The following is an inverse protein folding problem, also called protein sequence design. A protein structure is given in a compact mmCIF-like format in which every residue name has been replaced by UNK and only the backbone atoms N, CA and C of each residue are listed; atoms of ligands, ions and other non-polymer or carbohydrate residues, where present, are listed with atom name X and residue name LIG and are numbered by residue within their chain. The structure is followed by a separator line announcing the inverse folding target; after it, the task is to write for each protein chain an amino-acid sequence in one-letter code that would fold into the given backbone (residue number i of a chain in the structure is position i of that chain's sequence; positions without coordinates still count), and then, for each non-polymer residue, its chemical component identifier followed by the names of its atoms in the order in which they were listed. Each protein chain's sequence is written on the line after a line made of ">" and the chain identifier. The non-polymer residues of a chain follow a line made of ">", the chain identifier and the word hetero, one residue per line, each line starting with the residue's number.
data_IF_428129953731
#
_entry.id   IF_428129953731
#
_cell.length_a   1.000
_cell.length_b   1.000
_cell.length_c   1.000
_cell.angle_alpha   90.00
_cell.angle_beta   90.00
_cell.angle_gamma   90.00
#
_symmetry.space_group_name_H-M   'P 1'
#
loop_
_entity.id
_entity.type
_entity.pdbx_description
1 polymer ?
#
# COMPACT_ATOMS: atom_id res chain seq x y z
N UNK A 1 -28.57 -2.16 1.74
CA UNK A 1 -28.37 -1.30 1.05
C UNK A 1 -26.95 -1.82 0.03
N UNK A 2 -26.78 -1.79 -1.23
CA UNK A 2 -25.87 -2.24 -1.52
C UNK A 2 -24.18 -1.47 -1.86
N UNK A 3 -23.52 -1.62 -0.94
CA UNK A 3 -22.16 -0.98 -0.81
C UNK A 3 -22.31 0.17 -2.26
N UNK A 4 -21.88 1.04 -2.85
CA UNK A 4 -20.93 1.65 -3.46
C UNK A 4 -20.00 1.01 -3.88
N UNK A 5 -19.84 0.75 -5.39
CA UNK A 5 -18.19 -0.08 -5.80
C UNK A 5 -17.91 1.11 -6.62
N UNK A 6 -16.47 2.16 -6.39
CA UNK A 6 -15.89 2.90 -6.92
C UNK A 6 -15.06 2.28 -8.08
N UNK A 7 -14.94 2.94 -9.12
CA UNK A 7 -13.61 2.96 -9.74
C UNK A 7 -12.33 2.64 -9.59
N UNK A 8 -11.39 1.35 -9.71
CA UNK A 8 -10.20 1.34 -9.28
C UNK A 8 -9.06 2.31 -9.26
N UNK A 9 -9.25 3.68 -10.27
CA UNK A 9 -8.02 4.96 -10.00
C UNK A 9 -8.27 5.38 -8.66
N UNK A 10 -10.04 5.40 -7.83
CA UNK A 10 -10.02 5.59 -6.41
C UNK A 10 -9.40 5.11 -5.10
N UNK A 11 -8.56 3.59 -5.32
CA UNK A 11 -8.10 3.09 -4.30
C UNK A 11 -7.43 3.84 -3.77
N UNK A 12 -6.67 4.81 -4.00
CA UNK A 12 -5.88 5.59 -3.19
C UNK A 12 -6.38 6.36 -1.95
N UNK A 13 -7.96 6.58 -2.16
CA UNK A 13 -8.68 7.79 -1.52
C UNK A 13 -9.35 6.60 -0.66
N UNK A 14 -9.71 5.58 -0.94
CA UNK A 14 -10.78 4.74 -0.64
C UNK A 14 -9.49 4.12 0.65
N UNK A 15 -8.64 3.24 0.48
CA UNK A 15 -7.34 3.06 0.98
C UNK A 15 -6.99 4.16 2.25
N UNK A 16 -6.81 5.19 1.90
CA UNK A 16 -6.24 6.02 2.93
C UNK A 16 -7.18 6.74 3.39
N UNK A 17 -8.69 6.59 3.41
CA UNK A 17 -9.89 6.42 4.44
C UNK A 17 -10.13 5.59 5.06
N UNK A 18 -9.99 4.40 4.89
CA UNK A 18 -10.17 3.16 5.58
C UNK A 18 -8.26 3.09 6.64
N UNK A 19 -7.28 3.77 5.91
CA UNK A 19 -6.01 3.61 6.98
C UNK A 19 -6.36 4.17 8.36
N UNK A 20 -7.07 5.80 7.68
CA UNK A 20 -7.31 6.89 8.87
C UNK A 20 -8.66 6.50 10.07
N UNK A 21 -9.24 5.70 9.82
CA UNK A 21 -10.03 4.91 10.50
C UNK A 21 -9.84 3.71 11.36
N UNK A 22 -8.94 3.35 10.95
CA UNK A 22 -8.21 2.11 11.48
C UNK A 22 -7.05 2.26 12.32
N UNK A 23 -6.25 2.99 12.18
CA UNK A 23 -5.46 3.06 12.51
C UNK A 23 -5.01 4.64 12.74
N UNK A 24 -4.06 4.63 13.71
CA UNK A 24 -3.61 6.42 14.69
C UNK A 24 -2.21 6.78 13.64
N UNK A 25 -2.25 7.86 12.98
CA UNK A 25 -1.28 8.09 12.20
C UNK A 25 0.27 8.16 12.15
N UNK A 26 1.13 7.68 11.70
CA UNK A 26 1.88 7.16 12.18
C UNK A 26 3.39 7.22 11.05
N UNK A 27 4.61 6.97 10.90
CA UNK A 27 5.41 6.44 10.09
C UNK A 27 5.31 5.24 8.59
N UNK A 28 5.22 5.41 8.08
CA UNK A 28 4.77 4.32 6.72
C UNK A 28 5.63 4.74 5.47
N UNK A 29 6.02 3.40 5.21
CA UNK A 29 6.64 2.89 4.00
C UNK A 29 5.61 2.79 2.44
N UNK A 30 5.60 3.61 1.53
CA UNK A 30 4.65 3.33 0.59
C UNK A 30 5.67 2.63 -0.79
N UNK A 31 5.20 1.06 -0.52
CA UNK A 31 6.35 0.60 -1.66
C UNK A 31 5.82 0.20 -2.86
N UNK A 32 6.19 0.69 -4.11
CA UNK A 32 5.92 0.89 -5.43
C UNK A 32 4.94 2.32 -5.67
N UNK A 33 4.95 3.16 -4.73
CA UNK A 33 3.94 4.16 -4.40
C UNK A 33 4.37 5.25 -5.36
N UNK A 34 4.60 4.73 -6.66
CA UNK A 34 4.36 5.30 -8.00
C UNK A 34 4.65 7.20 -8.05
N UNK A 35 3.49 7.73 -8.15
CA UNK A 35 3.30 8.89 -8.25
C UNK A 35 3.06 9.75 -6.91
N UNK A 36 2.88 9.18 -5.82
CA UNK A 36 2.76 9.22 -4.43
C UNK A 36 1.48 9.90 -4.06
N UNK A 37 0.57 9.43 -4.55
CA UNK A 37 -0.96 9.75 -4.11
C UNK A 37 -1.33 9.60 -3.17
N UNK A 38 -1.25 8.34 -2.73
CA UNK A 38 -1.49 7.55 -1.38
C UNK A 38 -0.81 8.34 -0.48
N UNK A 39 0.14 8.47 -0.35
CA UNK A 39 1.73 9.08 0.71
C UNK A 39 0.76 10.52 0.65
N UNK A 40 0.72 11.53 -0.16
CA UNK A 40 0.19 12.51 -0.34
C UNK A 40 -1.45 12.62 0.50
N UNK A 41 -2.16 12.01 0.41
CA UNK A 41 -3.48 11.68 1.09
C UNK A 41 -3.54 11.19 2.68
N UNK A 42 -2.58 10.35 3.02
CA UNK A 42 -2.23 10.39 4.28
C UNK A 42 -1.28 11.70 5.17
N UNK A 43 -0.47 11.82 4.18
CA UNK A 43 0.24 12.86 5.05
C UNK A 43 -0.66 14.10 5.40
N UNK A 44 -1.47 14.84 4.46
CA UNK A 44 -2.68 15.26 4.65
C UNK A 44 -3.95 14.84 5.93
N UNK A 45 -3.46 13.57 6.13
CA UNK A 45 -4.17 13.42 7.75
C UNK A 45 -3.37 12.83 8.62
N UNK A 46 -1.89 13.60 8.73
CA UNK A 46 -0.84 13.51 9.72
C UNK A 46 0.12 12.51 10.02
N UNK A 47 0.05 11.50 8.83
CA UNK A 47 1.43 10.92 8.60
C UNK A 47 2.05 10.61 8.07
N UNK A 48 3.42 10.12 8.67
CA UNK A 48 4.94 10.61 7.84
C UNK A 48 5.00 9.27 7.15
N UNK A 49 4.79 9.64 5.99
CA UNK A 49 4.99 8.58 4.73
C UNK A 49 6.06 9.10 3.68
N UNK A 50 6.53 7.82 3.43
CA UNK A 50 8.18 8.16 2.68
C UNK A 50 7.50 7.14 1.31
N UNK A 51 7.48 7.68 0.46
CA UNK A 51 7.30 6.38 -1.12
C UNK A 51 9.09 5.87 -1.65
N UNK A 52 8.93 4.76 -1.80
CA UNK A 52 9.91 4.12 -2.15
C UNK A 52 9.46 3.31 -3.56
N UNK A 53 10.08 3.44 -4.87
CA UNK A 53 9.88 3.35 -6.06
C UNK A 53 11.43 3.60 -6.50
N UNK A 54 11.79 2.44 -7.97
CA UNK A 54 12.87 2.46 -8.42
C UNK A 54 12.88 3.72 -9.77
N UNK A 55 11.69 4.13 -9.97
CA UNK A 55 11.17 5.23 -10.77
C UNK A 55 10.88 6.33 -10.05
N UNK A 56 11.70 7.46 -10.38
CA UNK A 56 11.74 8.87 -10.42
C UNK A 56 10.51 9.75 -10.70
N UNK A 57 9.14 9.75 -9.95
CA UNK A 57 8.00 10.31 -10.56
C UNK A 57 7.61 11.21 -9.72
N UNK A 58 7.48 12.77 -10.30
CA UNK A 58 7.38 13.63 -9.13
C UNK A 58 5.65 13.61 -8.68
N UNK A 59 5.16 14.12 -7.54
CA UNK A 59 3.70 14.27 -7.48
C UNK A 59 2.80 14.36 -8.50
N UNK A 60 1.85 14.31 -8.28
CA UNK A 60 0.34 14.53 -9.44
C UNK A 60 0.23 15.73 -8.90
N UNK A 61 -0.13 16.60 -10.25
CA UNK A 61 -0.42 17.82 -9.75
C UNK A 61 -2.16 17.76 -9.49
N UNK A 62 -2.80 17.12 -10.10
CA UNK A 62 -4.17 17.09 -9.67
C UNK A 62 -4.64 15.65 -9.38
N UNK A 63 -6.16 15.21 -8.64
CA UNK A 63 -6.40 13.88 -8.41
C UNK A 63 -8.63 14.48 -9.01
N UNK A 64 -8.60 13.36 -9.10
CA UNK A 64 -10.43 13.58 -9.19
C UNK A 64 -10.78 13.43 -7.62
N UNK A 65 -11.23 14.02 -6.49
CA UNK A 65 -11.49 13.71 -5.17
C UNK A 65 -13.31 12.86 -5.48
N UNK A 66 -13.28 11.81 -4.73
CA UNK A 66 -14.43 11.10 -4.73
C UNK A 66 -15.87 11.72 -4.23
N UNK A 67 -15.36 12.02 -3.18
CA UNK A 67 -16.62 12.75 -1.93
C UNK A 67 -17.32 14.09 -2.96
N UNK A 68 -16.16 14.67 -3.23
CA UNK A 68 -16.66 16.43 -4.27
C UNK A 68 -16.89 15.89 -5.73
N UNK A 69 -16.70 15.04 -6.33
CA UNK A 69 -17.00 14.60 -7.63
C UNK A 69 -16.06 15.76 -8.36
N UNK A 70 -14.62 16.14 -8.24
CA UNK A 70 -14.07 17.77 -8.64
C UNK A 70 -12.67 16.88 -8.90
N UNK A 71 -12.46 17.85 -9.81
CA UNK A 71 -10.86 17.83 -9.49
C UNK A 71 -9.94 18.77 -8.89
N UNK A 72 -9.35 17.99 -7.95
CA UNK A 72 -8.43 18.92 -6.67
C UNK A 72 -7.23 19.03 -7.49
N UNK A 73 -6.19 20.21 -7.21
CA UNK A 73 -5.17 20.36 -7.89
C UNK A 73 -4.43 19.75 -6.83
N UNK A 74 -3.12 19.89 -6.78
CA UNK A 74 -2.37 19.56 -5.98
C UNK A 74 -1.10 20.85 -5.58
N UNK A 75 -0.89 21.60 -4.92
CA UNK A 75 -0.21 23.18 -5.04
C UNK A 75 1.36 22.78 -5.56
N UNK A 76 1.99 23.20 -6.03
CA UNK A 76 3.03 22.77 -6.58
C UNK A 76 4.58 22.55 -5.60
N UNK A 77 4.18 23.97 -4.49
CA UNK A 77 5.15 23.46 -3.26
C UNK A 77 5.02 22.65 -2.88
N UNK A 78 4.03 20.85 -2.71
CA UNK A 78 3.84 20.34 -1.56
C UNK A 78 4.47 18.78 -2.16
N UNK A 79 5.14 18.11 -1.54
CA UNK A 79 6.26 17.45 -1.92
C UNK A 79 5.82 16.17 -1.24
N UNK A 80 6.19 14.66 -1.75
CA UNK A 80 6.51 13.31 -0.42
C UNK A 80 7.69 13.22 -0.47
N UNK A 81 7.95 12.61 0.43
CA UNK A 81 9.32 11.98 0.98
C UNK A 81 9.48 11.18 -0.23
N UNK A 82 10.55 10.81 -0.51
CA UNK A 82 11.22 9.88 -1.31
C UNK A 82 12.62 9.08 -1.90
N UNK A 83 12.07 7.52 -2.13
CA UNK A 83 13.36 6.90 -1.77
C UNK A 83 13.58 6.66 -3.35
N UNK A 84 13.91 6.93 -4.29
CA UNK A 84 14.69 6.28 -5.71
C UNK A 84 15.02 5.61 -6.10
N UNK A 85 14.66 4.03 -5.35
CA UNK A 85 15.54 2.97 -5.39
C UNK A 85 14.65 1.76 -5.43
N UNK A 86 14.66 0.26 -6.18
CA UNK A 86 14.69 -0.73 -5.69
C UNK A 86 14.03 -0.82 -4.07
N UNK A 87 12.93 -0.89 -3.49
CA UNK A 87 12.72 -1.81 -2.11
C UNK A 87 13.85 -2.84 -1.96
N UNK A 88 14.35 -2.69 -0.75
CA UNK A 88 15.46 -2.99 0.42
C UNK A 88 14.60 -3.69 1.24
N UNK A 89 14.68 -4.99 2.14
CA UNK A 89 14.78 -4.79 3.85
C UNK A 89 14.92 -3.79 4.96
N UNK A 90 16.31 -3.63 4.32
CA UNK A 90 16.75 -3.14 5.45
C UNK A 90 16.00 -1.19 5.43
N UNK A 91 15.65 -0.81 4.23
CA UNK A 91 14.76 0.66 3.77
C UNK A 91 13.61 0.37 5.07
N UNK A 92 13.17 -0.49 5.25
CA UNK A 92 11.91 -0.44 6.36
C UNK A 92 12.05 -0.05 7.83
N UNK A 93 13.46 -0.26 8.30
CA UNK A 93 13.64 -0.31 9.76
C UNK A 93 13.15 0.74 10.34
N UNK A 94 13.22 1.89 9.72
CA UNK A 94 12.79 3.27 10.76
C UNK A 94 11.12 3.42 10.36
N UNK A 95 10.35 2.52 9.78
CA UNK A 95 8.86 2.90 9.72
C UNK A 95 7.79 1.50 10.44
N UNK A 96 6.77 2.46 11.07
CA UNK A 96 6.29 1.60 11.75
C UNK A 96 4.58 0.59 11.22
N UNK A 97 4.69 1.17 9.60
CA UNK A 97 4.02 0.72 8.65
C UNK A 97 3.99 0.44 7.30
N UNK A 98 4.21 -0.78 6.74
CA UNK A 98 4.59 -0.88 4.95
C UNK A 98 3.32 -0.95 4.31
N UNK A 99 3.31 -0.28 3.33
CA UNK A 99 2.21 -0.26 2.09
C UNK A 99 2.69 -0.73 1.01
N UNK A 100 2.07 -1.73 0.65
CA UNK A 100 2.39 -2.34 -0.83
C UNK A 100 1.10 -2.32 -2.04
N UNK A 101 0.87 -1.30 -2.73
CA UNK A 101 -0.26 -1.17 -3.66
C UNK A 101 0.10 -1.70 -4.91
N UNK A 102 0.21 -2.77 -5.36
CA UNK A 102 0.29 -3.66 -6.72
C UNK A 102 2.15 -3.33 -6.68
N UNK A 103 2.61 -3.29 -5.60
CA UNK A 103 4.29 -3.41 -5.19
C UNK A 103 4.72 -4.35 -5.86
N UNK A 104 4.97 -5.18 -7.27
CA UNK A 104 5.30 -5.63 -7.61
C UNK A 104 7.09 -6.00 -7.25
N UNK A 105 7.27 -7.45 -7.36
CA UNK A 105 8.54 -7.78 -6.60
C UNK A 105 8.66 -7.51 -5.10
N UNK A 106 7.41 -6.93 -4.61
CA UNK A 106 7.89 -6.90 -3.08
C UNK A 106 7.02 -6.68 -2.13
N UNK A 107 5.89 -7.82 -2.76
CA UNK A 107 4.74 -8.51 -1.30
C UNK A 107 6.09 -9.54 -0.83
N UNK A 108 6.54 -10.71 -1.05
CA UNK A 108 7.24 -11.09 -0.54
C UNK A 108 8.48 -10.51 0.99
N UNK A 109 8.71 -9.99 0.26
CA UNK A 109 9.88 -8.67 1.03
C UNK A 109 9.14 -8.11 2.33
N UNK A 110 8.17 -7.12 1.66
CA UNK A 110 7.22 -6.70 2.80
C UNK A 110 6.73 -7.92 4.23
N UNK A 111 6.36 -8.81 3.66
CA UNK A 111 5.68 -9.69 4.47
C UNK A 111 7.09 -10.68 5.43
N UNK A 112 8.78 -10.31 5.11
CA UNK A 112 9.14 -10.95 5.83
C UNK A 112 10.44 -9.62 6.72
N UNK A 113 10.47 -8.62 6.22
CA UNK A 113 10.20 -6.97 7.01
C UNK A 113 9.34 -7.65 8.38
N UNK A 114 7.82 -7.56 7.50
CA UNK A 114 6.78 -7.42 8.47
C UNK A 114 7.20 -8.58 10.14
N UNK A 115 7.83 -9.67 9.67
CA UNK A 115 7.22 -10.81 10.65
C UNK A 115 9.06 -10.69 11.20
N UNK A 116 10.25 -9.95 10.48
CA UNK A 116 10.93 -10.25 11.17
C UNK A 116 11.80 -8.63 12.47
N UNK A 117 10.86 -8.12 12.11
CA UNK A 117 10.87 -6.42 12.33
C UNK A 117 9.80 -6.08 12.90
N UNK A 118 8.64 -7.08 13.41
CA UNK A 118 7.22 -6.75 13.53
C UNK A 118 7.00 -5.51 13.55
N UNK A 119 6.92 -5.41 12.33
CA UNK A 119 6.10 -4.32 11.57
C UNK A 119 4.74 -4.48 11.31
N UNK A 120 3.87 -3.49 11.12
CA UNK A 120 2.94 -3.50 10.77
C UNK A 120 2.48 -3.49 9.00
N UNK A 121 1.39 -4.49 8.29
CA UNK A 121 1.50 -4.19 6.77
C UNK A 121 0.10 -3.78 6.18
N UNK A 122 0.12 -3.50 5.03
CA UNK A 122 -1.08 -3.52 4.13
C UNK A 122 -0.80 -3.91 2.64
N UNK A 123 -0.78 -5.20 2.65
CA UNK A 123 -0.27 -5.36 1.17
C UNK A 123 -1.75 -5.36 0.24
N UNK A 124 -2.12 -4.96 -0.82
CA UNK A 124 -2.86 -5.33 -1.98
C UNK A 124 -2.40 -5.82 -3.44
N UNK A 125 -2.03 -7.07 -3.47
CA UNK A 125 -1.40 -8.00 -4.48
C UNK A 125 -2.19 -7.87 -5.82
N UNK A 126 -1.68 -7.68 -7.02
CA UNK A 126 -2.59 -7.81 -7.96
C UNK A 126 -2.05 -9.24 -9.02
N UNK A 127 -0.93 -9.30 -9.13
CA UNK A 127 -0.13 -10.53 -10.02
C UNK A 127 1.09 -10.74 -9.27
N UNK A 128 1.78 -12.15 -9.64
CA UNK A 128 3.16 -12.49 -8.98
C UNK A 128 3.95 -11.70 -10.37
N UNK A 129 4.91 -10.63 -10.21
CA UNK A 129 5.60 -10.22 -11.31
C UNK A 129 6.55 -9.95 -10.58
N UNK A 130 8.06 -10.48 -11.20
CA UNK A 130 8.74 -10.32 -10.32
C UNK A 130 9.34 -10.57 -8.50
N UNK A 131 8.90 -11.24 -8.41
CA UNK A 131 8.61 -11.61 -6.44
C UNK A 131 10.21 -13.03 -6.76
N UNK A 132 10.49 -12.69 -5.20
CA UNK A 132 11.63 -13.59 -4.97
C UNK A 132 11.07 -14.88 -4.65
N UNK A 133 10.44 -15.26 -5.57
CA UNK A 133 9.64 -16.96 -5.26
C UNK A 133 9.42 -17.05 -6.76
N UNK A 134 9.52 -18.50 -7.04
CA UNK A 134 8.91 -19.60 -8.18
C UNK A 134 7.67 -19.59 -7.54
N UNK A 135 6.41 -19.18 -8.20
CA UNK A 135 4.85 -19.58 -8.21
C UNK A 135 4.67 -20.66 -9.28
N UNK A 136 4.34 -21.40 -8.68
CA UNK A 136 3.70 -22.77 -9.24
C UNK A 136 2.73 -22.05 -10.36
N UNK A 137 2.63 -22.76 -11.60
CA UNK A 137 1.19 -22.03 -12.55
C UNK A 137 -0.29 -22.52 -11.42
N UNK A 138 -1.17 -21.44 -11.84
CA UNK A 138 -2.52 -22.20 -11.22
C UNK A 138 -2.69 -21.84 -9.91
N UNK A 139 -1.72 -21.12 -9.39
CA UNK A 139 -1.94 -20.77 -7.44
C UNK A 139 -2.49 -19.18 -7.51
N UNK A 140 -3.58 -19.42 -6.66
CA UNK A 140 -4.08 -17.93 -6.21
C UNK A 140 -2.95 -16.70 -5.46
N UNK A 141 -2.81 -15.49 -5.78
CA UNK A 141 -1.64 -15.07 -5.17
C UNK A 141 -1.90 -14.72 -4.05
N UNK A 142 -3.05 -14.43 -3.87
CA UNK A 142 -3.53 -14.12 -2.50
C UNK A 142 -3.47 -15.12 -1.14
N UNK A 143 -3.90 -16.20 -1.96
CA UNK A 143 -4.06 -16.98 -1.35
C UNK A 143 -2.51 -18.17 -0.68
N UNK A 144 -1.84 -17.73 -1.39
CA UNK A 144 -0.10 -17.76 -1.36
C UNK A 144 0.48 -16.92 -0.50
N UNK A 145 0.32 -15.63 -0.51
CA UNK A 145 0.39 -14.88 0.42
C UNK A 145 0.29 -14.75 1.92
N UNK A 146 -1.20 -14.96 1.86
CA UNK A 146 -1.65 -15.59 3.56
C UNK A 146 -1.38 -16.74 3.92
N UNK A 147 -0.84 -17.46 2.91
CA UNK A 147 -0.08 -18.87 3.44
C UNK A 147 1.11 -18.71 4.08
N UNK A 148 2.15 -18.08 2.95
CA UNK A 148 3.54 -17.25 3.54
C UNK A 148 3.39 -16.50 5.01
N UNK A 149 2.66 -15.90 4.73
CA UNK A 149 2.61 -14.91 6.21
C UNK A 149 1.90 -15.60 7.37
N UNK A 150 0.88 -16.44 7.36
CA UNK A 150 1.22 -17.41 8.48
C UNK A 150 2.33 -18.28 9.30
N UNK A 151 2.91 -18.69 7.75
CA UNK A 151 4.03 -19.65 8.44
C UNK A 151 5.13 -18.86 8.90
N UNK A 152 5.02 -17.37 8.40
CA UNK A 152 6.13 -16.68 9.48
C UNK A 152 5.40 -16.28 10.63
N UNK A 153 4.60 -16.54 11.34
CA UNK A 153 3.92 -16.28 12.30
C UNK A 153 3.48 -15.00 12.53
N UNK A 154 2.72 -14.02 11.12
CA UNK A 154 2.08 -12.85 11.22
C UNK A 154 0.35 -13.30 11.38
N UNK A 155 -0.11 -12.15 12.27
CA UNK A 155 -1.74 -12.14 12.75
C UNK A 155 -2.33 -11.66 11.16
N UNK A 156 -2.42 -12.28 10.22
CA UNK A 156 -3.17 -11.65 9.09
C UNK A 156 -4.70 -11.44 9.41
N UNK A 157 -4.81 -10.55 8.31
CA UNK A 157 -6.72 -10.88 8.33
C UNK A 157 -6.91 -10.53 6.32
N UNK A 158 -7.84 -10.53 6.24
CA UNK A 158 -7.87 -9.75 4.90
C UNK A 158 -9.51 -8.62 4.60
N UNK A 159 -9.22 -8.00 3.78
CA UNK A 159 -10.35 -6.64 3.99
C UNK A 159 -10.43 -6.75 2.10
N UNK A 160 -11.58 -6.31 1.91
CA UNK A 160 -12.25 -6.34 0.60
C UNK A 160 -12.50 -4.71 0.39
N UNK A 161 -11.73 -3.64 0.12
CA UNK A 161 -12.33 -2.42 -0.01
C UNK A 161 -13.39 -2.47 -1.40
N UNK A 162 -14.38 -1.12 -1.16
CA UNK A 162 -15.47 -0.84 -1.94
C UNK A 162 -15.24 -0.60 -3.30
N UNK A 163 -14.03 -1.05 -4.30
CA UNK A 163 -13.54 -0.56 -5.57
C UNK A 163 -13.55 -2.07 -6.73
N UNK A 164 -13.76 -1.38 -7.86
CA UNK A 164 -13.93 -2.42 -8.35
C UNK A 164 -12.31 -3.11 -9.44
N UNK A 165 -12.35 -4.24 -9.35
CA UNK A 165 -11.04 -5.15 -9.60
C UNK A 165 -9.74 -4.91 -8.56
N UNK A 166 -8.93 -5.69 -8.39
CA UNK A 166 -8.10 -6.31 -7.41
C UNK A 166 -8.46 -5.23 -6.11
N UNK A 167 -9.62 -5.19 -5.53
CA UNK A 167 -10.02 -4.81 -4.28
C UNK A 167 -10.05 -5.46 -3.23
N UNK A 168 -9.10 -6.89 -3.02
CA UNK A 168 -8.56 -7.37 -2.01
C UNK A 168 -7.27 -7.14 -1.41
N UNK A 169 -7.50 -7.21 0.27
CA UNK A 169 -6.12 -6.50 0.72
C UNK A 169 -5.43 -7.78 2.05
N UNK A 170 -4.15 -8.56 2.26
CA UNK A 170 -3.50 -8.65 3.16
C UNK A 170 -3.04 -7.28 3.96
N UNK A 171 -3.80 -7.96 5.76
CA UNK A 171 -3.21 -6.70 6.48
C UNK A 171 -2.89 -7.45 7.30
N UNK A 172 -2.03 -6.58 8.27
CA UNK A 172 -1.79 -6.89 10.19
C UNK A 172 -1.58 -5.84 10.71
N UNK A 173 -2.28 -4.62 11.17
CA UNK A 173 -2.07 -3.77 11.67
C UNK A 173 -2.95 -3.48 13.36
N UNK A 174 -1.79 -2.61 13.71
CA UNK A 174 -2.56 -2.55 15.20
C UNK A 174 -3.07 -0.94 15.22
N UNK A 175 -4.08 -1.14 15.92
CA UNK A 175 -5.35 0.12 15.87
C UNK A 175 -4.40 0.95 16.82
#
# INVERSE_FOLDING_TARGET
>A
MTLRRYPHQFRFQVISAWLAENCLPRTALDVGGGKGLLAYLLNQKGWDVTVVDPVDQPLLPKYKNITMDKRVLIPSSDKVKRITAPFEEDMAKDFDLLIGLHAHGSNIKILNVAAKHKKDFLILPCCVIDEPIEVKGGINWMNYLEDYAIKLGLPVKRHTFNFVRQSSALYSIKP
#
